data_IF_695777754431
#
_entry.id   IF_695777754431
#
_cell.length_a   1.000
_cell.length_b   1.000
_cell.length_c   1.000
_cell.angle_alpha   90.00
_cell.angle_beta   90.00
_cell.angle_gamma   90.00
#
_symmetry.space_group_name_H-M   'P 1'
#
loop_
_entity.id
_entity.type
_entity.pdbx_description
1 polymer ?
#
# COMPACT_ATOMS: atom_id res chain seq x y z
N UNK A 1 -41.40 12.63 41.65
CA UNK A 1 -40.24 13.12 40.96
C UNK A 1 -39.29 12.11 41.07
N UNK A 2 -38.91 10.88 39.95
CA UNK A 2 -38.20 10.45 39.20
C UNK A 2 -37.95 10.16 38.17
N UNK A 3 -38.88 9.61 37.51
CA UNK A 3 -39.22 9.27 36.42
C UNK A 3 -38.27 10.10 35.24
N UNK A 4 -38.24 10.95 35.33
CA UNK A 4 -37.48 11.91 34.45
C UNK A 4 -35.87 12.01 34.27
N UNK A 5 -35.28 11.47 35.39
CA UNK A 5 -34.02 11.05 35.25
C UNK A 5 -33.50 9.73 34.50
N UNK A 6 -34.74 8.72 34.64
CA UNK A 6 -33.96 7.65 34.02
C UNK A 6 -33.97 7.83 32.38
N UNK A 7 -35.20 8.35 31.82
CA UNK A 7 -35.40 8.82 30.36
C UNK A 7 -34.09 9.10 30.08
N UNK A 8 -33.48 9.99 30.27
CA UNK A 8 -32.62 10.98 30.06
C UNK A 8 -31.23 10.28 30.10
N UNK A 9 -31.13 8.84 31.13
CA UNK A 9 -29.84 8.20 30.84
C UNK A 9 -29.82 7.26 29.71
N UNK A 10 -31.39 7.06 29.51
CA UNK A 10 -31.33 5.76 28.25
C UNK A 10 -31.24 6.46 26.97
N UNK A 11 -31.27 7.84 26.81
CA UNK A 11 -30.90 8.56 25.28
C UNK A 11 -29.98 8.91 25.35
N UNK A 12 -28.96 9.32 26.21
CA UNK A 12 -27.18 9.01 26.15
C UNK A 12 -26.70 8.24 26.11
N UNK A 13 -27.09 6.74 26.17
CA UNK A 13 -26.66 5.06 25.83
C UNK A 13 -26.82 5.07 24.05
N UNK A 14 -28.14 6.00 23.03
CA UNK A 14 -28.33 5.81 22.10
C UNK A 14 -27.10 7.14 20.97
N UNK A 15 -26.60 7.49 21.56
CA UNK A 15 -25.52 7.87 20.91
C UNK A 15 -23.79 7.64 21.84
N UNK A 16 -23.66 6.15 20.92
CA UNK A 16 -22.17 6.08 21.14
C UNK A 16 -21.86 6.49 19.94
N UNK A 17 -21.07 7.37 19.98
CA UNK A 17 -20.41 7.85 18.62
C UNK A 17 -19.12 6.82 18.23
N UNK A 18 -19.15 5.60 18.19
CA UNK A 18 -18.45 4.63 17.89
C UNK A 18 -18.67 3.88 16.57
N UNK A 19 -19.50 4.93 15.70
CA UNK A 19 -19.60 5.00 13.92
C UNK A 19 -17.82 4.99 13.97
N UNK A 20 -17.16 4.02 13.73
CA UNK A 20 -15.71 4.62 13.36
C UNK A 20 -16.01 4.93 12.19
N UNK A 21 -15.56 6.24 11.95
CA UNK A 21 -16.15 6.89 10.63
C UNK A 21 -14.59 6.11 9.46
N UNK A 22 -14.93 5.30 8.49
CA UNK A 22 -14.70 4.32 7.42
C UNK A 22 -14.31 5.19 6.63
N UNK A 23 -12.85 5.52 6.22
CA UNK A 23 -12.98 6.77 4.94
C UNK A 23 -12.93 5.77 4.15
N UNK A 24 -12.96 6.33 3.16
CA UNK A 24 -12.90 5.96 1.51
C UNK A 24 -11.68 5.89 1.21
N UNK A 25 -11.23 4.67 0.17
CA UNK A 25 -9.63 4.71 0.15
C UNK A 25 -9.32 5.78 -1.24
N UNK A 26 -9.84 6.18 -2.10
CA UNK A 26 -9.91 7.42 -2.76
C UNK A 26 -9.88 8.92 -1.66
N UNK A 27 -10.28 9.08 -0.21
CA UNK A 27 -10.59 9.91 0.49
C UNK A 27 -8.97 10.35 1.16
N UNK A 28 -7.97 8.91 1.27
CA UNK A 28 -7.16 9.32 2.06
C UNK A 28 -5.68 9.82 1.02
N UNK A 29 -4.71 10.98 2.11
CA UNK A 29 -4.03 11.46 1.93
C UNK A 29 -2.75 10.89 1.34
N UNK A 30 -2.50 10.01 2.84
CA UNK A 30 -1.37 9.45 3.10
C UNK A 30 -1.54 7.80 3.75
N UNK A 31 -1.31 6.61 3.17
CA UNK A 31 -0.70 5.55 3.71
C UNK A 31 1.04 5.57 4.63
N UNK A 32 1.06 5.45 6.27
CA UNK A 32 2.32 5.98 6.41
C UNK A 32 3.27 7.29 5.91
N UNK A 33 2.62 8.45 5.98
CA UNK A 33 3.25 9.24 5.03
C UNK A 33 3.12 9.37 3.91
N UNK A 34 3.64 8.53 3.42
CA UNK A 34 3.83 8.07 1.62
C UNK A 34 2.26 8.75 1.35
N UNK A 35 2.07 9.87 0.33
CA UNK A 35 1.08 10.80 -0.78
C UNK A 35 1.54 10.08 -2.27
N UNK A 36 0.70 9.43 -2.90
CA UNK A 36 0.26 9.64 -4.05
C UNK A 36 0.34 10.65 -4.39
N UNK A 37 1.29 10.47 -6.01
CA UNK A 37 1.38 11.91 -6.66
C UNK A 37 2.82 13.29 -5.89
N UNK A 38 3.29 12.09 -4.66
CA UNK A 38 4.29 13.35 -4.45
C UNK A 38 5.67 12.76 -5.82
N UNK A 39 6.54 13.68 -4.96
CA UNK A 39 7.72 14.06 -6.67
C UNK A 39 8.28 13.15 -6.19
N UNK A 40 9.56 12.50 -7.22
CA UNK A 40 10.67 11.76 -6.52
C UNK A 40 11.50 12.85 -5.78
N UNK A 41 11.40 14.06 -6.32
CA UNK A 41 12.80 15.06 -5.51
C UNK A 41 12.37 14.83 -3.89
N UNK A 42 11.23 14.55 -3.47
CA UNK A 42 10.58 14.47 -2.16
C UNK A 42 11.35 13.47 -1.30
N UNK A 43 11.68 12.82 -1.73
CA UNK A 43 12.38 11.49 -0.95
C UNK A 43 13.75 10.85 -1.57
N UNK A 44 14.61 11.62 -2.47
CA UNK A 44 15.75 11.16 -3.58
C UNK A 44 16.78 10.71 -2.70
N UNK A 45 17.11 11.58 -1.82
CA UNK A 45 18.00 11.25 -0.95
C UNK A 45 18.12 10.35 0.54
N UNK A 46 16.61 9.15 0.03
CA UNK A 46 16.23 8.60 0.79
C UNK A 46 16.08 6.94 0.03
N UNK A 47 16.35 7.42 -1.27
CA UNK A 47 15.84 6.08 -2.63
C UNK A 47 17.41 5.62 -2.97
N UNK A 48 17.34 4.48 -2.83
CA UNK A 48 18.48 3.32 -3.70
C UNK A 48 17.48 3.32 -4.96
N UNK A 49 17.54 4.12 -6.24
CA UNK A 49 16.82 4.46 -7.37
C UNK A 49 17.62 2.78 -8.18
N UNK A 50 17.04 2.12 -8.80
CA UNK A 50 17.02 0.96 -9.64
C UNK A 50 17.14 1.39 -10.81
N UNK A 51 18.16 1.00 -11.14
CA UNK A 51 19.13 1.90 -12.66
C UNK A 51 19.17 0.51 -13.97
N UNK A 52 19.13 -0.75 -13.65
CA UNK A 52 19.11 -1.21 -14.71
C UNK A 52 20.83 -2.10 -14.66
N UNK A 53 21.61 -1.54 -13.62
CA UNK A 53 23.22 -1.76 -13.67
C UNK A 53 23.38 -3.03 -12.49
N UNK A 54 22.21 -3.56 -11.61
CA UNK A 54 22.10 -4.37 -10.99
C UNK A 54 22.43 -5.58 -11.39
N UNK A 55 23.00 -6.50 -10.80
CA UNK A 55 23.66 -8.03 -10.81
C UNK A 55 22.10 -8.48 -11.53
N UNK A 56 21.18 -8.63 -10.85
CA UNK A 56 20.08 -9.51 -11.85
C UNK A 56 19.96 -9.40 -12.84
N UNK A 57 19.96 -8.00 -13.46
CA UNK A 57 19.31 -7.21 -14.47
C UNK A 57 20.77 -7.71 -16.08
N UNK A 58 21.90 -7.80 -15.29
CA UNK A 58 23.10 -7.94 -16.09
C UNK A 58 22.87 -9.72 -16.43
N UNK A 59 22.30 -10.37 -15.37
CA UNK A 59 22.37 -11.73 -15.83
C UNK A 59 20.85 -12.36 -16.21
N UNK A 60 20.62 -11.79 -16.88
CA UNK A 60 18.83 -11.91 -17.14
C UNK A 60 18.69 -10.82 -18.20
N UNK A 61 18.46 -10.96 -19.99
CA UNK A 61 18.70 -10.16 -20.68
C UNK A 61 16.82 -9.53 -20.67
N UNK A 62 15.80 -10.59 -20.67
CA UNK A 62 14.79 -10.36 -20.95
C UNK A 62 14.45 -9.26 -19.59
N UNK A 63 15.09 -9.64 -18.54
CA UNK A 63 14.44 -8.31 -16.96
C UNK A 63 15.30 -6.92 -17.66
N UNK A 64 16.73 -7.13 -18.33
CA UNK A 64 17.22 -5.71 -18.25
C UNK A 64 15.83 -4.84 -19.92
N UNK A 65 15.81 -6.18 -20.62
CA UNK A 65 14.86 -5.39 -21.58
C UNK A 65 13.73 -4.57 -21.18
N UNK A 66 13.05 -5.49 -20.41
CA UNK A 66 12.09 -5.31 -19.94
C UNK A 66 11.74 -3.63 -18.68
N UNK A 67 12.83 -3.73 -18.25
CA UNK A 67 13.24 -2.51 -17.09
C UNK A 67 13.40 -1.43 -17.75
N UNK A 68 13.95 -1.58 -19.25
CA UNK A 68 14.56 -0.59 -20.04
C UNK A 68 13.33 0.28 -20.64
N UNK A 69 12.36 -0.85 -21.03
CA UNK A 69 11.25 -0.45 -21.25
C UNK A 69 10.70 0.37 -20.51
N UNK A 70 10.71 0.33 -19.11
CA UNK A 70 9.81 0.96 -18.06
C UNK A 70 10.64 1.99 -18.25
N UNK A 71 11.71 2.63 -18.04
CA UNK A 71 12.74 3.72 -17.80
C UNK A 71 12.65 4.62 -19.15
N UNK A 72 12.32 4.03 -20.45
CA UNK A 72 11.73 4.86 -21.76
C UNK A 72 10.30 5.27 -21.03
N UNK A 73 9.62 4.51 -20.73
CA UNK A 73 8.37 4.76 -20.24
C UNK A 73 7.97 6.35 -19.07
N UNK A 74 9.10 6.50 -18.62
CA UNK A 74 9.01 7.32 -17.76
C UNK A 74 9.12 6.74 -16.43
N UNK A 75 9.11 5.54 -16.07
CA UNK A 75 8.81 4.38 -14.58
C UNK A 75 9.60 4.54 -14.02
N UNK A 76 10.34 4.54 -13.03
CA UNK A 76 11.39 4.82 -12.02
C UNK A 76 10.77 3.88 -10.66
N UNK A 77 11.81 3.28 -10.30
CA UNK A 77 11.76 2.48 -9.28
C UNK A 77 12.85 2.46 -8.12
N UNK A 78 12.82 2.75 -7.05
CA UNK A 78 13.48 3.46 -5.82
C UNK A 78 12.91 2.24 -4.87
N UNK A 79 13.88 2.03 -4.47
CA UNK A 79 14.06 1.05 -2.77
C UNK A 79 14.51 2.41 -1.48
N UNK A 80 13.19 2.67 -0.72
CA UNK A 80 13.39 3.52 0.28
C UNK A 80 14.33 3.27 1.35
N UNK A 81 15.48 4.07 1.60
CA UNK A 81 16.01 3.68 3.26
C UNK A 81 16.04 3.78 3.97
N UNK A 82 14.81 5.19 4.07
CA UNK A 82 15.04 5.63 5.30
C UNK A 82 14.05 5.21 6.32
N UNK A 83 13.53 5.53 7.38
CA UNK A 83 12.76 5.71 8.23
C UNK A 83 11.69 6.63 8.74
N UNK A 84 10.31 6.46 8.63
CA UNK A 84 9.45 5.92 9.17
C UNK A 84 8.67 5.42 8.43
N UNK A 85 8.90 5.69 7.36
CA UNK A 85 7.90 4.83 5.83
C UNK A 85 7.83 3.60 5.76
N UNK A 86 9.08 3.17 6.50
CA UNK A 86 8.61 1.19 5.67
C UNK A 86 7.80 1.06 6.85
N UNK A 87 7.50 1.25 8.08
CA UNK A 87 6.94 0.90 9.21
C UNK A 87 4.77 0.59 8.88
N UNK A 88 4.13 -0.31 8.40
CA UNK A 88 3.12 -0.48 8.46
C UNK A 88 2.42 -1.14 9.66
N UNK A 89 1.36 -0.90 10.56
CA UNK A 89 1.34 -1.39 11.51
C UNK A 89 1.82 -1.78 13.02
N UNK A 90 3.28 -1.20 13.17
CA UNK A 90 3.85 -1.86 13.80
C UNK A 90 5.03 -2.70 13.77
N UNK A 91 4.84 -3.07 12.10
CA UNK A 91 5.82 -3.97 11.69
C UNK A 91 6.51 -3.15 10.69
N UNK A 92 7.60 -3.70 10.81
CA UNK A 92 8.69 -2.92 9.90
C UNK A 92 8.85 -3.77 8.65
N UNK A 93 8.67 -3.16 7.28
CA UNK A 93 8.87 -4.05 6.21
C UNK A 93 10.15 -4.55 5.87
N UNK A 94 10.31 -5.89 5.35
CA UNK A 94 11.85 -6.11 4.63
C UNK A 94 12.64 -4.66 3.59
N UNK A 95 11.02 -4.79 2.79
CA UNK A 95 11.39 -3.67 1.42
C UNK A 95 10.49 -2.86 1.43
N UNK A 96 10.54 -1.33 1.45
CA UNK A 96 9.46 -0.19 0.47
C UNK A 96 10.07 -0.06 -0.64
N UNK A 97 9.05 -0.60 -1.75
CA UNK A 97 9.52 0.33 -2.93
C UNK A 97 8.18 1.11 -3.33
N UNK A 98 9.07 1.97 -4.26
CA UNK A 98 7.94 3.43 -3.98
C UNK A 98 8.80 3.99 -5.99
N UNK A 99 7.35 3.20 -6.62
CA UNK A 99 7.30 3.23 -8.16
C UNK A 99 6.59 4.47 -8.39
N UNK A 100 7.30 5.60 -9.35
CA UNK A 100 7.22 6.65 -9.89
C UNK A 100 6.96 6.55 -11.83
N UNK A 101 5.79 7.39 -11.97
CA UNK A 101 5.16 7.39 -13.38
C UNK A 101 5.89 8.97 -13.88
N UNK A 102 6.69 9.50 -14.28
CA UNK A 102 6.93 10.85 -14.92
C UNK A 102 7.31 11.47 -13.47
N UNK A 103 8.32 10.86 -12.90
CA UNK A 103 8.75 11.83 -11.47
C UNK A 103 7.43 11.45 -10.29
N UNK A 104 6.21 11.51 -10.54
CA UNK A 104 4.87 11.33 -9.45
C UNK A 104 4.53 9.76 -9.01
N UNK A 105 4.80 9.88 -7.43
CA UNK A 105 4.78 8.24 -6.92
C UNK A 105 3.37 7.80 -7.11
N UNK A 106 3.09 6.43 -7.89
CA UNK A 106 1.78 6.10 -7.70
C UNK A 106 1.69 5.21 -7.31
N UNK A 107 2.46 4.31 -6.77
CA UNK A 107 2.44 2.99 -6.22
C UNK A 107 3.69 2.96 -5.20
N UNK A 108 3.15 2.21 -4.22
CA UNK A 108 4.31 1.82 -2.86
C UNK A 108 3.49 0.27 -2.65
N UNK A 109 4.41 -0.17 -2.13
CA UNK A 109 4.57 -1.41 -2.15
C UNK A 109 5.72 -1.69 -1.23
N UNK A 110 4.92 -2.42 0.37
CA UNK A 110 5.91 -2.95 1.24
C UNK A 110 5.88 -4.57 1.01
N UNK A 111 6.83 -5.09 1.49
CA UNK A 111 7.25 -6.62 1.51
C UNK A 111 8.19 -6.90 2.40
N UNK A 112 6.80 -7.79 3.49
CA UNK A 112 7.11 -8.54 4.39
C UNK A 112 7.23 -9.80 4.12
N UNK A 113 9.03 -10.25 4.61
CA UNK A 113 9.31 -11.55 4.41
C UNK A 113 9.28 -12.58 5.26
N UNK A 114 9.26 -13.77 5.35
CA UNK A 114 9.32 -14.77 6.63
C UNK A 114 10.37 -14.45 7.55
N UNK A 115 11.56 -14.57 6.83
CA UNK A 115 12.75 -14.35 7.84
C UNK A 115 12.53 -12.84 8.65
N UNK A 116 12.19 -12.14 8.81
CA UNK A 116 12.21 -10.54 9.25
C UNK A 116 10.32 -10.67 10.56
N UNK A 117 9.71 -11.64 9.92
CA UNK A 117 8.16 -11.80 10.69
C UNK A 117 7.80 -13.35 10.36
N UNK A 118 8.35 -13.86 11.61
CA UNK A 118 7.94 -14.98 12.38
C UNK A 118 6.56 -14.85 12.82
N UNK A 119 5.69 -15.94 12.04
CA UNK A 119 3.70 -15.88 12.24
C UNK A 119 3.10 -14.98 10.96
N UNK A 120 3.78 -15.35 9.61
CA UNK A 120 3.36 -14.76 8.65
C UNK A 120 1.52 -14.89 8.65
N UNK A 121 1.07 -16.10 8.35
CA UNK A 121 -0.31 -16.21 8.52
C UNK A 121 -1.57 -15.50 9.54
N UNK A 122 -1.03 -15.45 10.83
CA UNK A 122 -1.68 -14.25 11.66
C UNK A 122 -1.33 -12.41 11.60
N UNK A 123 0.07 -12.48 11.08
CA UNK A 123 0.12 -10.75 10.23
C UNK A 123 -0.46 -10.84 9.37
N UNK A 124 -0.46 -11.47 8.70
CA UNK A 124 -1.31 -11.57 6.57
C UNK A 124 -2.84 -11.21 7.56
N UNK A 125 -3.50 -11.94 8.42
CA UNK A 125 -4.86 -11.38 9.25
C UNK A 125 -4.84 -10.05 9.94
N UNK A 126 -3.83 -9.51 10.71
CA UNK A 126 -3.09 -8.14 11.38
C UNK A 126 -3.40 -7.24 10.45
N UNK A 127 -2.84 -7.11 9.02
CA UNK A 127 -3.18 -5.96 8.56
C UNK A 127 -3.96 -5.94 7.59
N UNK A 128 -4.78 -6.92 6.85
CA UNK A 128 -6.42 -7.35 7.09
C UNK A 128 -7.37 -6.30 8.11
N UNK A 129 -7.33 -7.03 8.76
CA UNK A 129 -7.82 -6.25 10.15
C UNK A 129 -7.77 -4.68 10.46
N UNK A 130 -6.33 -4.64 10.82
CA UNK A 130 -5.95 -2.95 10.12
C UNK A 130 -6.71 -2.15 9.35
N UNK A 131 -6.83 -2.45 8.21
CA UNK A 131 -7.04 -1.89 6.75
C UNK A 131 -8.35 -1.81 7.04
N UNK A 132 -9.18 -2.97 7.43
CA UNK A 132 -10.45 -3.49 7.30
C UNK A 132 -11.32 -2.39 8.66
N UNK A 133 -10.89 -1.63 9.52
CA UNK A 133 -11.22 -0.74 10.54
C UNK A 133 -10.43 0.08 9.97
N UNK A 134 -9.89 1.03 9.13
CA UNK A 134 -9.70 2.13 8.55
C UNK A 134 -10.60 2.60 7.49
N UNK A 135 -10.80 1.35 6.91
CA UNK A 135 -11.18 1.22 5.62
C UNK A 135 -12.73 0.43 5.17
N UNK A 136 -13.12 -0.20 5.99
CA UNK A 136 -14.23 -0.99 6.00
C UNK A 136 -14.26 -1.86 5.14
N UNK A 137 -14.63 -2.77 5.47
CA UNK A 137 -14.26 -4.36 4.50
C UNK A 137 -13.57 -4.33 3.08
N UNK A 138 -13.02 -5.11 2.96
CA UNK A 138 -12.36 -5.48 1.40
C UNK A 138 -13.38 -5.44 0.27
N UNK A 139 -13.20 -4.74 -0.58
CA UNK A 139 -14.08 -4.82 -2.09
C UNK A 139 -14.16 -6.54 -2.69
N UNK A 140 -13.26 -6.93 -2.81
CA UNK A 140 -12.57 -7.97 -3.49
C UNK A 140 -11.29 -8.97 -2.51
N UNK A 141 -12.37 -10.35 -2.74
CA UNK A 141 -10.99 -11.56 -2.40
C UNK A 141 -11.22 -12.17 -3.36
N UNK A 142 -9.91 -12.63 -3.46
CA UNK A 142 -9.33 -14.09 -4.07
C UNK A 142 -8.39 -14.55 -3.49
N UNK A 143 -9.35 -15.98 -3.39
CA UNK A 143 -8.60 -17.32 -2.48
C UNK A 143 -8.06 -17.34 -1.60
N UNK A 144 -8.44 -16.18 -0.64
CA UNK A 144 -8.21 -15.70 0.77
C UNK A 144 -6.60 -15.90 0.72
N UNK A 145 -6.08 -15.50 -0.10
CA UNK A 145 -4.85 -15.33 -0.34
C UNK A 145 -4.44 -13.63 -0.52
N UNK A 146 -5.75 -13.06 -1.54
CA UNK A 146 -5.53 -11.63 -1.68
C UNK A 146 -6.60 -10.82 -0.89
N UNK A 147 -6.60 -9.53 -0.49
CA UNK A 147 -7.91 -9.02 -0.21
C UNK A 147 -7.52 -7.39 -0.42
N UNK A 148 -8.48 -7.22 -1.46
CA UNK A 148 -8.39 -5.75 -2.27
C UNK A 148 -9.95 -4.90 -1.97
N UNK A 149 -8.81 -3.31 -1.60
CA UNK A 149 -9.89 -2.38 -1.33
C UNK A 149 -10.00 -1.49 -1.94
N UNK A 150 -10.99 -1.13 -3.52
CA UNK A 150 -11.06 -1.04 -4.62
C UNK A 150 -11.61 0.10 -4.45
N UNK A 151 -11.16 1.70 -4.51
CA UNK A 151 -11.66 3.24 -5.23
C UNK A 151 -11.87 3.64 -6.32
N UNK A 152 -12.41 4.34 -6.77
CA UNK A 152 -12.18 5.16 -8.46
C UNK A 152 -10.89 5.49 -8.96
N UNK A 153 -9.93 5.81 -7.85
CA UNK A 153 -9.03 6.32 -8.24
C UNK A 153 -7.84 5.36 -7.44
N UNK A 154 -7.72 5.35 -6.07
CA UNK A 154 -7.08 4.70 -5.69
C UNK A 154 -7.03 3.09 -5.56
N UNK A 155 -6.32 2.28 -5.36
CA UNK A 155 -6.56 0.50 -4.97
C UNK A 155 -5.41 0.47 -3.39
N UNK A 156 -5.58 -0.51 -2.43
CA UNK A 156 -4.86 -1.27 -1.81
C UNK A 156 -5.32 -2.41 -1.74
N UNK A 157 -4.07 -2.77 -1.98
CA UNK A 157 -4.29 -4.58 -2.23
C UNK A 157 -3.09 -5.52 -0.63
N UNK A 158 -3.78 -6.38 -0.53
CA UNK A 158 -3.14 -7.26 0.26
C UNK A 158 -2.67 -8.57 0.13
N UNK A 159 -1.72 -9.03 0.07
CA UNK A 159 -1.57 -10.59 -0.70
C UNK A 159 -0.68 -11.30 -0.05
N UNK A 160 -1.06 -12.51 0.21
CA UNK A 160 -0.06 -13.66 0.63
C UNK A 160 0.42 -14.42 -0.50
N UNK A 161 1.58 -14.24 -0.71
CA UNK A 161 2.52 -14.82 -2.72
C UNK A 161 3.77 -15.21 -2.00
N UNK A 162 4.27 -17.07 -2.02
CA UNK A 162 5.81 -17.16 -2.26
C UNK A 162 6.00 -16.97 -0.90
N UNK A 163 5.56 -17.23 0.37
CA UNK A 163 6.36 -16.79 1.83
C UNK A 163 6.39 -15.61 2.05
N UNK A 164 5.67 -14.40 1.30
CA UNK A 164 5.80 -13.43 1.66
C UNK A 164 4.48 -12.06 1.87
N UNK A 165 4.26 -11.16 2.81
CA UNK A 165 3.02 -10.66 2.73
C UNK A 165 3.57 -9.35 1.73
N UNK A 166 2.63 -8.73 1.06
CA UNK A 166 2.47 -7.83 0.41
C UNK A 166 1.51 -6.54 0.31
N UNK A 167 2.05 -5.52 1.10
CA UNK A 167 0.62 -4.56 0.86
C UNK A 167 1.14 -3.65 -0.25
N UNK A 168 0.27 -3.36 -1.11
CA UNK A 168 0.53 -2.21 -2.13
C UNK A 168 -0.81 -1.40 -2.83
N UNK A 169 -0.12 -0.70 -2.34
CA UNK A 169 -0.91 0.74 -2.48
C UNK A 169 -1.02 1.58 -3.89
N UNK A 170 -1.85 2.04 -4.61
CA UNK A 170 -1.32 2.99 -6.48
C UNK A 170 -2.61 3.84 -6.51
N UNK A 171 -2.43 4.70 -7.29
CA UNK A 171 -2.96 5.22 -8.07
C UNK A 171 -3.49 4.22 -9.75
N UNK A 172 -5.10 3.83 -9.93
CA UNK A 172 -5.41 2.76 -11.20
C UNK A 172 -4.90 3.67 -12.45
N UNK A 173 -5.04 4.88 -12.27
CA UNK A 173 -4.99 5.69 -13.53
C UNK A 173 -3.92 5.67 -14.13
N UNK A 174 -2.81 6.12 -13.40
CA UNK A 174 -1.71 5.76 -13.68
C UNK A 174 -0.74 4.48 -14.02
N UNK A 175 -1.54 3.54 -12.96
CA UNK A 175 -0.90 2.07 -13.34
C UNK A 175 -1.41 1.35 -14.50
N UNK A 176 -2.83 1.92 -14.72
CA UNK A 176 -3.28 1.44 -16.29
C UNK A 176 -2.08 2.19 -17.45
N UNK A 177 -1.99 3.45 -16.87
CA UNK A 177 -1.25 4.18 -18.25
C UNK A 177 0.77 3.78 -18.35
N UNK A 178 0.82 3.29 -17.13
CA UNK A 178 2.08 2.77 -17.01
C UNK A 178 2.43 1.02 -18.03
N UNK A 179 1.07 0.16 -17.61
CA UNK A 179 0.97 -0.78 -18.27
C UNK A 179 0.73 -0.34 -19.74
N UNK A 180 -0.05 0.54 -19.83
CA UNK A 180 -0.13 0.57 -21.41
C UNK A 180 0.93 1.41 -22.24
N UNK A 181 2.21 2.16 -21.72
CA UNK A 181 3.72 2.27 -22.25
C UNK A 181 4.43 1.38 -22.05
N UNK A 182 4.11 0.28 -21.69
CA UNK A 182 5.12 -0.95 -21.39
C UNK A 182 4.93 -2.12 -22.31
N UNK A 183 4.15 -2.32 -22.79
CA UNK A 183 2.96 -3.24 -23.94
C UNK A 183 3.05 -2.85 -24.73
N UNK A 184 4.54 -3.61 -25.21
CA UNK A 184 5.14 -3.77 -27.07
C UNK A 184 6.18 -5.49 -26.76
#
# INVERSE_FOLDING_TARGET
>A
MNFSKIILCCFLLFFSPVLFAQESIDKVKSINGLELGATLESLQDQLQLITGKETVYQNHPFLAESFKRNLEAGIQEGIYQGHPLRIINGVEAHDLRLIYLSGLLYKCRWTFNKRDLPNMDSRFKDFINFFSKKFGPPTEKIFNDTFIWEGDTNRLTISFLDGSIQVEWRDNLSDKKAILLTQD
#
